data_IF_072937903893
#
_entry.id   IF_072937903893
#
_cell.length_a   1.000
_cell.length_b   1.000
_cell.length_c   1.000
_cell.angle_alpha   90.00
_cell.angle_beta   90.00
_cell.angle_gamma   90.00
#
_symmetry.space_group_name_H-M   'P 1'
#
loop_
_entity.id
_entity.type
_entity.pdbx_description
1 polymer ?
#
# COMPACT_ATOMS: atom_id res chain seq x y z
N UNK A 1 -3.75 11.85 3.06
CA UNK A 1 -4.43 11.62 2.01
C UNK A 1 -5.27 10.69 2.52
N UNK A 2 -6.64 10.46 2.49
CA UNK A 2 -6.95 9.42 1.73
C UNK A 2 -6.86 8.53 0.67
N UNK A 3 -7.20 7.15 0.68
CA UNK A 3 -6.16 6.19 -0.60
C UNK A 3 -6.76 4.98 -0.25
N UNK A 4 -7.43 4.29 -1.63
CA UNK A 4 -8.07 3.48 -2.32
C UNK A 4 -7.14 1.86 -1.05
N UNK A 5 -7.47 0.93 -0.71
CA UNK A 5 -7.03 -0.59 -0.44
C UNK A 5 -7.24 -1.23 -1.21
N UNK A 6 -6.38 -1.99 -2.21
CA UNK A 6 -6.53 -3.13 -3.18
C UNK A 6 -6.40 -4.05 -2.77
N UNK A 7 -6.57 -5.57 -2.75
CA UNK A 7 -6.23 -6.75 -2.81
C UNK A 7 -5.18 -7.43 -3.65
N UNK A 8 -4.56 -8.13 -3.64
CA UNK A 8 -3.94 -9.31 -4.56
C UNK A 8 -4.04 -10.64 -4.53
N UNK A 9 -5.34 -11.14 -4.43
CA UNK A 9 -4.99 -12.77 -4.14
C UNK A 9 -4.12 -13.66 -4.88
N UNK A 10 -4.17 -14.50 -4.27
CA UNK A 10 -3.07 -15.73 -4.55
C UNK A 10 -3.65 -16.46 -5.89
N UNK A 11 -5.23 -16.68 -6.06
CA UNK A 11 -5.63 -17.42 -7.03
C UNK A 11 -5.46 -16.54 -8.54
N UNK A 12 -5.48 -14.74 -7.78
CA UNK A 12 -5.36 -14.26 -9.22
C UNK A 12 -3.80 -13.64 -9.47
N UNK A 13 -2.82 -13.91 -8.80
CA UNK A 13 -1.47 -13.80 -8.96
C UNK A 13 -1.30 -14.65 -10.15
N UNK A 14 -1.98 -15.84 -10.61
CA UNK A 14 -0.89 -16.79 -11.47
C UNK A 14 -1.74 -16.86 -12.91
N UNK A 15 -2.84 -15.91 -12.94
CA UNK A 15 -3.78 -15.92 -14.26
C UNK A 15 -3.87 -13.93 -14.52
N UNK A 16 -2.80 -13.68 -14.16
CA UNK A 16 -3.27 -11.94 -14.55
C UNK A 16 -2.35 -11.73 -15.63
N UNK A 17 -2.69 -11.04 -16.76
CA UNK A 17 -1.69 -10.20 -17.49
C UNK A 17 -1.64 -9.08 -17.46
N UNK A 18 -1.90 -8.45 -16.23
CA UNK A 18 -1.79 -7.15 -15.43
C UNK A 18 -2.33 -6.99 -14.19
N UNK A 19 -1.54 -6.09 -13.64
CA UNK A 19 -1.42 -5.88 -11.87
C UNK A 19 -3.24 -5.56 -11.55
N UNK A 20 -3.51 -4.44 -12.87
CA UNK A 20 -4.91 -3.89 -12.81
C UNK A 20 -6.22 -4.76 -12.83
N UNK A 21 -5.88 -5.82 -13.55
CA UNK A 21 -6.81 -7.41 -13.54
C UNK A 21 -6.67 -8.24 -12.45
N UNK A 22 -5.59 -8.11 -12.02
CA UNK A 22 -5.48 -8.75 -11.31
C UNK A 22 -6.22 -8.62 -9.38
N UNK A 23 -5.53 -7.20 -9.14
CA UNK A 23 -6.07 -6.62 -7.90
C UNK A 23 -7.76 -6.07 -8.05
N UNK A 24 -8.00 -6.47 -7.04
CA UNK A 24 -9.95 -5.52 -6.61
C UNK A 24 -9.39 -4.57 -5.72
N UNK A 25 -10.15 -3.70 -6.25
CA UNK A 25 -9.81 -2.51 -5.31
C UNK A 25 -11.41 -3.15 -4.40
N UNK A 26 -10.85 -2.21 -3.33
CA UNK A 26 -12.27 -1.86 -2.46
C UNK A 26 -12.42 -1.05 -1.57
N UNK A 27 -11.52 -0.70 -0.17
CA UNK A 27 -11.89 -0.20 1.18
C UNK A 27 -10.80 0.93 0.80
N UNK A 28 -11.55 2.14 1.87
CA UNK A 28 -10.58 3.29 1.85
C UNK A 28 -10.08 3.40 3.18
N UNK A 29 -9.00 3.77 3.08
CA UNK A 29 -7.64 3.94 4.18
C UNK A 29 -7.46 5.40 4.55
N UNK A 30 -7.42 6.01 6.08
CA UNK A 30 -7.04 7.18 6.15
C UNK A 30 -6.13 7.25 7.23
N UNK A 31 -5.11 7.69 7.29
CA UNK A 31 -4.22 7.72 8.16
C UNK A 31 -4.89 8.94 8.99
N UNK A 32 -4.63 8.60 10.64
CA UNK A 32 -4.61 8.79 11.41
C UNK A 32 -3.64 9.94 12.40
N UNK A 33 -3.48 11.32 12.20
CA UNK A 33 -2.42 11.89 12.97
C UNK A 33 -2.51 12.46 14.17
N UNK A 34 -1.24 12.50 14.96
CA UNK A 34 -1.19 12.82 16.32
C UNK A 34 -0.29 14.62 16.19
N UNK A 35 -0.62 15.85 16.44
CA UNK A 35 0.31 16.81 16.22
C UNK A 35 1.52 16.87 17.65
N UNK A 36 2.24 16.49 17.50
CA UNK A 36 3.69 16.70 18.37
C UNK A 36 4.09 17.81 18.27
N UNK A 37 4.61 18.21 19.63
CA UNK A 37 5.21 19.76 19.63
C UNK A 37 6.50 18.86 19.80
N UNK A 38 7.70 19.01 18.68
CA UNK A 38 9.28 19.19 18.46
C UNK A 38 10.14 20.28 18.91
N UNK A 39 10.82 20.30 20.08
CA UNK A 39 11.61 21.24 20.64
C UNK A 39 12.91 21.29 19.83
N UNK A 40 13.24 21.83 18.76
CA UNK A 40 14.19 21.87 18.21
C UNK A 40 15.32 22.73 17.94
N UNK A 41 16.44 22.59 17.65
CA UNK A 41 18.01 23.70 17.87
C UNK A 41 17.63 24.93 17.36
N UNK A 42 17.68 25.77 19.11
CA UNK A 42 17.46 27.33 19.00
C UNK A 42 16.09 28.05 19.68
N UNK A 43 15.37 26.63 19.77
CA UNK A 43 14.42 27.15 20.71
C UNK A 43 12.76 26.79 20.24
N UNK A 44 13.32 26.85 18.47
CA UNK A 44 12.25 26.89 17.81
C UNK A 44 10.84 25.81 17.93
N UNK A 45 9.88 26.29 18.16
CA UNK A 45 9.12 24.81 18.69
C UNK A 45 8.15 24.59 16.88
N UNK A 46 8.51 23.39 16.67
CA UNK A 46 7.25 22.69 15.39
C UNK A 46 6.89 22.06 15.69
N UNK A 47 5.55 21.93 15.20
CA UNK A 47 4.79 20.98 14.99
C UNK A 47 4.89 19.92 14.06
N UNK A 48 5.00 18.83 14.46
CA UNK A 48 5.38 17.59 13.67
C UNK A 48 3.88 17.08 13.83
N UNK A 49 3.20 16.27 12.49
CA UNK A 49 2.39 15.75 12.60
C UNK A 49 3.05 14.18 12.20
N UNK A 50 2.65 13.02 13.24
CA UNK A 50 2.99 11.92 12.93
C UNK A 50 1.70 10.78 13.19
N UNK A 51 2.04 9.49 12.55
CA UNK A 51 0.71 9.00 12.04
C UNK A 51 0.64 7.89 12.86
N UNK A 52 0.14 7.83 13.76
CA UNK A 52 -0.57 6.72 15.07
C UNK A 52 -1.66 5.42 14.72
N UNK A 53 -2.19 6.11 13.63
CA UNK A 53 -3.55 4.59 13.23
C UNK A 53 -3.92 4.82 12.06
N UNK A 54 -4.13 3.81 11.82
CA UNK A 54 -5.26 3.93 10.02
C UNK A 54 -6.76 3.24 9.97
N UNK A 55 -7.12 3.95 10.45
CA UNK A 55 -8.99 3.49 9.97
C UNK A 55 -9.13 3.46 8.74
N UNK A 56 -9.97 2.32 8.38
CA UNK A 56 -10.36 1.50 7.23
C UNK A 56 -12.35 1.54 7.22
N UNK A 57 -12.55 2.34 6.20
CA UNK A 57 -13.73 2.53 5.88
C UNK A 57 -14.06 1.37 4.78
N UNK A 58 -15.19 0.55 5.38
CA UNK A 58 -15.95 -0.03 4.45
C UNK A 58 -17.58 0.45 3.43
N UNK A 59 -17.64 -0.25 2.44
CA UNK A 59 -18.85 0.20 1.90
C UNK A 59 -19.27 -1.13 2.11
N UNK A 60 -21.03 -0.56 2.57
CA UNK A 60 -21.96 -1.23 3.58
C UNK A 60 -22.91 -1.62 2.19
N UNK A 61 -23.75 -2.66 2.16
CA UNK A 61 -24.74 -3.16 1.30
C UNK A 61 -25.55 -2.27 1.30
N UNK A 62 -25.70 -1.00 1.67
CA UNK A 62 -26.73 0.12 1.36
C UNK A 62 -25.97 1.14 0.43
N UNK A 63 -24.77 1.04 0.44
CA UNK A 63 -23.94 1.92 -0.37
C UNK A 63 -23.30 3.44 0.32
N UNK A 64 -23.49 3.37 2.33
CA UNK A 64 -22.61 4.19 2.70
C UNK A 64 -21.29 3.53 3.43
N UNK A 65 -20.34 4.38 4.02
CA UNK A 65 -19.36 4.17 4.39
C UNK A 65 -19.55 3.92 5.67
N UNK A 66 -18.61 3.16 6.75
CA UNK A 66 -18.93 2.67 7.74
C UNK A 66 -17.43 2.50 7.91
N UNK A 67 -17.03 2.87 9.66
CA UNK A 67 -15.70 2.41 10.00
C UNK A 67 -15.96 0.91 10.31
N UNK A 68 -15.09 -0.26 9.53
CA UNK A 68 -14.90 -1.20 9.96
C UNK A 68 -13.49 -1.90 10.33
N UNK A 69 -11.70 -0.88 10.47
CA UNK A 69 -11.16 -1.62 11.50
C UNK A 69 -10.29 -0.09 11.44
N UNK A 70 -9.89 0.00 12.52
CA UNK A 70 -9.01 1.05 13.24
C UNK A 70 -7.49 0.48 14.02
N UNK A 71 -6.03 0.22 12.93
CA UNK A 71 -5.32 -0.30 13.44
C UNK A 71 -3.98 0.60 13.90
N UNK A 72 -3.25 -0.17 14.57
CA UNK A 72 -1.84 0.85 14.53
C UNK A 72 -0.77 -0.45 14.24
N UNK A 73 0.47 0.01 13.69
CA UNK A 73 1.26 -0.99 13.61
C UNK A 73 2.54 -0.81 12.77
N UNK A 74 3.45 -1.20 11.91
CA UNK A 74 4.05 -0.45 11.50
C UNK A 74 4.24 -0.18 9.98
N UNK A 75 3.16 -0.70 9.15
CA UNK A 75 2.57 -0.41 8.42
C UNK A 75 1.57 1.20 7.89
N UNK A 76 1.27 1.78 9.17
CA UNK A 76 0.91 3.26 9.54
C UNK A 76 2.11 4.70 8.82
N UNK A 77 3.18 4.17 9.64
CA UNK A 77 4.35 4.90 9.42
C UNK A 77 5.06 4.51 7.91
N UNK A 78 4.79 3.64 7.74
CA UNK A 78 5.34 2.95 6.50
C UNK A 78 4.48 3.75 5.21
N UNK A 79 3.19 3.73 5.63
CA UNK A 79 2.62 4.39 4.34
C UNK A 79 2.55 5.40 4.22
N UNK A 80 3.04 6.59 5.56
CA UNK A 80 3.36 7.71 5.03
C UNK A 80 4.36 7.66 4.40
N UNK A 81 5.77 7.32 4.91
CA UNK A 81 7.00 6.97 4.63
C UNK A 81 6.88 6.96 2.75
N UNK A 82 5.82 5.70 2.72
CA UNK A 82 5.96 5.62 1.02
C UNK A 82 5.23 6.71 0.06
N UNK A 83 4.36 6.93 0.58
CA UNK A 83 3.29 8.38 0.03
C UNK A 83 5.01 9.88 0.23
N UNK A 84 5.34 9.83 1.11
CA UNK A 84 6.48 11.16 0.92
C UNK A 84 7.56 10.81 0.33
N UNK A 85 7.99 9.49 -0.22
CA UNK A 85 8.87 8.91 -1.16
C UNK A 85 8.38 9.36 -2.48
N UNK A 86 7.30 9.00 -2.51
CA UNK A 86 6.43 9.29 -3.98
C UNK A 86 6.19 10.65 -4.39
N UNK A 87 5.66 11.23 -3.74
CA UNK A 87 6.16 12.45 -3.93
C UNK A 87 7.11 13.28 -4.66
N UNK A 88 8.45 12.83 -4.16
CA UNK A 88 9.80 13.31 -5.22
C UNK A 88 10.45 12.44 -5.69
N UNK A 89 9.84 11.32 -6.51
CA UNK A 89 9.52 11.02 -8.18
C UNK A 89 9.61 11.76 -9.13
N UNK A 90 10.33 12.20 -9.86
CA UNK A 90 9.88 13.11 -11.31
C UNK A 90 8.91 12.74 -11.71
N UNK A 91 8.81 11.37 -11.92
CA UNK A 91 7.82 11.27 -12.68
C UNK A 91 6.61 11.01 -11.90
N UNK A 92 6.41 10.90 -10.61
CA UNK A 92 5.17 11.58 -10.20
C UNK A 92 4.73 12.82 -9.81
N UNK A 93 5.57 13.71 -10.22
CA UNK A 93 5.59 15.20 -9.84
C UNK A 93 5.37 16.07 -11.25
N UNK A 94 5.28 15.11 -12.45
CA UNK A 94 5.44 15.37 -13.83
C UNK A 94 4.06 14.94 -14.68
N UNK A 95 3.65 13.62 -13.54
CA UNK A 95 2.32 13.21 -13.95
C UNK A 95 1.49 13.10 -13.32
N UNK A 96 -0.06 12.82 -13.51
CA UNK A 96 -1.12 11.81 -13.18
C UNK A 96 -1.14 10.97 -12.37
N UNK A 97 -0.54 10.56 -11.25
CA UNK A 97 -0.63 9.32 -9.96
C UNK A 97 -2.43 9.50 -8.95
N UNK A 98 -2.85 7.89 -8.97
CA UNK A 98 -3.23 7.70 -7.74
C UNK A 98 -3.02 7.00 -6.91
N UNK A 99 -2.90 7.23 -5.50
CA UNK A 99 -2.13 6.58 -4.43
C UNK A 99 -3.44 5.36 -4.39
N UNK A 100 -2.83 4.23 -4.08
CA UNK A 100 -3.43 2.69 -3.64
C UNK A 100 -2.53 1.82 -2.98
N UNK A 101 -3.38 1.62 -1.67
CA UNK A 101 -2.44 1.14 -0.87
C UNK A 101 -2.68 -0.65 -1.05
N UNK A 102 -1.35 -1.04 -1.75
CA UNK A 102 -1.84 -2.63 -2.32
C UNK A 102 -1.48 -3.91 -1.30
N UNK A 103 -1.90 -4.56 -0.97
CA UNK A 103 -2.10 -5.37 -0.17
C UNK A 103 -1.67 -6.87 -1.23
N UNK A 104 -1.00 -7.54 -0.59
CA UNK A 104 -0.34 -9.37 -0.87
C UNK A 104 -0.56 -10.01 -0.03
N UNK A 105 -2.04 -10.95 0.57
CA UNK A 105 -1.76 -11.59 2.01
C UNK A 105 -1.00 -12.58 1.22
N UNK A 106 -0.90 -13.40 0.74
CA UNK A 106 -0.15 -14.58 0.34
C UNK A 106 1.23 -14.68 0.74
N UNK A 107 1.94 -13.85 0.33
CA UNK A 107 3.42 -12.97 0.50
C UNK A 107 3.53 -12.26 1.44
N UNK A 108 2.90 -12.20 2.29
CA UNK A 108 3.35 -10.97 3.26
C UNK A 108 4.00 -9.45 2.83
N UNK A 109 3.19 -8.85 1.79
CA UNK A 109 3.47 -7.95 0.79
C UNK A 109 3.04 -6.72 1.23
N UNK A 110 3.13 -5.12 1.09
CA UNK A 110 2.67 -4.50 1.08
C UNK A 110 3.10 -3.26 0.66
N UNK A 111 2.50 -2.48 -0.10
CA UNK A 111 3.19 -1.69 -0.87
C UNK A 111 2.01 -0.50 -1.37
N UNK A 112 2.54 0.62 -1.51
CA UNK A 112 1.99 2.17 -2.31
C UNK A 112 2.24 1.31 -3.78
N UNK A 113 1.19 1.88 -4.53
CA UNK A 113 0.77 1.35 -6.44
C UNK A 113 -0.05 2.87 -6.60
N UNK A 114 1.22 3.34 -7.46
CA UNK A 114 0.50 4.86 -7.85
C UNK A 114 0.15 3.86 -9.15
N UNK A 115 -0.77 4.69 -9.77
CA UNK A 115 -1.80 4.07 -10.73
C UNK A 115 -1.66 5.36 -11.57
N UNK A 116 -0.91 5.54 -12.71
CA UNK A 116 -1.06 6.16 -14.02
C UNK A 116 -2.50 6.51 -14.32
N UNK A 117 -2.78 7.94 -14.29
CA UNK A 117 -4.34 8.27 -14.58
C UNK A 117 -4.14 8.49 -16.29
N UNK A 118 -3.19 8.71 -16.78
CA UNK A 118 -3.50 8.64 -17.82
C UNK A 118 -2.61 8.00 -19.24
N UNK A 119 -2.09 6.66 -18.18
CA UNK A 119 -1.73 6.09 -19.21
C UNK A 119 -1.35 4.21 -18.49
N UNK A 120 -0.28 3.33 -18.23
CA UNK A 120 -0.04 2.44 -17.71
C UNK A 120 1.50 2.54 -17.17
N UNK A 121 1.94 3.85 -17.16
CA UNK A 121 3.17 3.33 -16.27
C UNK A 121 2.96 3.58 -14.86
N UNK A 122 2.30 2.58 -14.27
CA UNK A 122 2.41 2.09 -12.73
C UNK A 122 3.23 2.21 -12.21
N UNK A 123 4.09 2.39 -10.65
CA UNK A 123 4.74 2.23 -10.33
C UNK A 123 4.14 2.03 -8.55
N UNK A 124 5.36 0.98 -8.30
CA UNK A 124 5.03 0.79 -6.60
C UNK A 124 6.31 0.54 -5.98
N UNK A 125 5.76 1.03 -5.06
CA UNK A 125 6.95 1.22 -3.59
C UNK A 125 6.47 0.09 -2.48
N UNK A 126 7.00 -1.11 -2.38
CA UNK A 126 6.89 -1.70 -1.37
C UNK A 126 7.33 -1.04 -0.11
N UNK A 127 6.53 -1.59 1.36
CA UNK A 127 7.18 -1.79 2.31
C UNK A 127 7.56 -1.98 3.37
N UNK A 128 8.40 -1.69 4.31
CA UNK A 128 8.75 -2.55 5.33
C UNK A 128 7.51 -2.68 6.45
N UNK A 129 7.53 -4.03 6.91
CA UNK A 129 8.07 -5.14 6.88
C UNK A 129 7.80 -5.64 5.81
N UNK A 130 8.81 -6.51 4.58
CA UNK A 130 8.26 -7.02 3.64
C UNK A 130 9.42 -8.24 3.16
N UNK A 131 9.46 -9.09 2.38
CA UNK A 131 9.95 -10.35 2.06
C UNK A 131 11.40 -9.71 1.59
N UNK A 132 12.73 -10.02 1.54
CA UNK A 132 14.21 -9.86 1.70
C UNK A 132 14.53 -9.67 -0.26
N UNK A 133 13.03 -10.21 -0.92
CA UNK A 133 13.21 -10.72 -2.36
C UNK A 133 12.98 -8.96 -3.19
N UNK A 134 12.07 -7.92 -2.40
CA UNK A 134 11.52 -6.50 -2.55
C UNK A 134 12.43 -5.86 -1.87
N UNK A 135 12.91 -4.37 -2.58
CA UNK A 135 13.50 -4.02 -1.63
C UNK A 135 12.79 -2.48 -0.98
N UNK A 136 12.57 -1.94 -0.08
CA UNK A 136 11.55 -1.33 0.43
C UNK A 136 11.72 0.53 0.01
N UNK A 137 10.86 1.02 -0.58
CA UNK A 137 10.51 1.99 -1.01
C UNK A 137 11.54 2.39 -2.49
N UNK A 138 11.95 1.43 -2.94
CA UNK A 138 12.13 1.13 -4.54
C UNK A 138 11.58 1.69 -5.30
N UNK A 139 10.95 2.50 -6.18
CA UNK A 139 10.16 2.62 -7.36
C UNK A 139 10.44 1.04 -8.54
N UNK A 140 9.62 0.38 -8.69
CA UNK A 140 9.22 -0.27 -9.53
C UNK A 140 8.04 -0.64 -10.34
N UNK A 141 7.87 -1.09 -11.62
CA UNK A 141 6.99 -1.06 -13.14
C UNK A 141 6.08 -2.70 -11.70
N UNK A 142 4.69 -1.87 -12.82
CA UNK A 142 3.86 -2.99 -12.56
C UNK A 142 4.38 -4.90 -12.73
N UNK A 143 4.62 -5.01 -14.23
CA UNK A 143 5.57 -6.32 -14.69
C UNK A 143 6.43 -6.41 -13.62
N UNK A 144 7.29 -5.63 -13.41
CA UNK A 144 8.63 -6.88 -12.52
C UNK A 144 8.15 -6.39 -11.00
N UNK A 145 7.14 -6.04 -10.52
CA UNK A 145 6.19 -6.59 -8.90
C UNK A 145 5.82 -7.41 -9.36
N UNK A 146 4.88 -7.98 -10.25
CA UNK A 146 3.67 -9.08 -10.30
C UNK A 146 4.88 -10.19 -10.86
N UNK A 147 6.15 -10.08 -11.86
CA UNK A 147 7.15 -11.49 -11.63
C UNK A 147 7.38 -11.85 -10.37
N UNK A 148 7.81 -10.93 -9.65
CA UNK A 148 8.37 -11.15 -8.25
C UNK A 148 7.28 -11.43 -7.34
N UNK A 149 6.62 -11.53 -7.37
CA UNK A 149 4.94 -12.00 -6.14
C UNK A 149 4.63 -13.54 -6.51
N UNK A 150 4.78 -13.25 -7.98
CA UNK A 150 4.37 -14.63 -8.54
C UNK A 150 5.31 -15.77 -7.98
N UNK A 151 6.86 -15.34 -8.11
CA UNK A 151 7.92 -16.55 -7.48
C UNK A 151 7.92 -16.96 -6.18
N UNK A 152 7.22 -15.46 -5.50
CA UNK A 152 7.30 -15.67 -4.04
C UNK A 152 5.94 -16.62 -3.91
N UNK A 153 5.16 -16.30 -4.64
CA UNK A 153 3.76 -17.37 -4.33
C UNK A 153 3.44 -18.84 -4.56
N UNK A 154 4.41 -19.21 -5.67
CA UNK A 154 5.04 -20.10 -6.10
C UNK A 154 5.52 -21.40 -5.04
N UNK A 155 6.08 -20.16 -4.18
CA UNK A 155 7.17 -20.95 -2.99
C UNK A 155 6.23 -20.92 -1.37
N UNK A 156 5.18 -20.04 -1.68
CA UNK A 156 4.37 -20.08 -0.28
C UNK A 156 3.88 -21.73 0.03
N UNK A 157 3.63 -22.09 0.87
CA UNK A 157 2.82 -23.08 1.25
C UNK A 157 1.35 -22.71 0.93
N UNK A 158 0.93 -24.04 -0.10
CA UNK A 158 -0.47 -24.02 -0.71
C UNK A 158 -1.40 -24.42 0.79
N UNK A 159 -1.92 -23.48 1.49
CA UNK A 159 -2.77 -23.73 2.17
C UNK A 159 -3.58 -24.78 2.43
N UNK A 160 -3.22 -26.43 2.42
CA UNK A 160 -3.94 -27.09 2.75
C UNK A 160 -5.24 -26.50 3.96
N UNK A 161 -6.60 -26.93 2.92
CA UNK A 161 -7.09 -26.77 4.26
C UNK A 161 -7.46 -28.48 3.90
N UNK A 162 -7.44 -28.69 5.55
CA UNK A 162 -7.07 -30.12 6.19
C UNK A 162 -8.44 -29.70 6.95
N UNK A 163 -9.85 -29.45 6.58
CA UNK A 163 -10.92 -29.91 7.25
C UNK A 163 -10.82 -31.55 7.60
N UNK A 164 -10.60 -31.42 9.49
CA UNK A 164 -11.30 -32.32 10.06
C UNK A 164 -12.09 -31.93 11.06
#
# INVERSE_FOLDING_TARGET
MPHQVAHLPLGNIHRAASLRMAAILGDWRFLVHETKRRIVADNDEREERVPIAAATMVMTATGTYELGELNEGPFVAATEEAIRRAEKLPEVQKGRFEAVLLIVPAVYVVALWLQDRDGDADLLLTMPPSNPALMPYRPMTSPAFLDIVHKLAQKAPSDGVTRG
#
